data_IF_837252155635
#
_entry.id   IF_837252155635
#
_cell.length_a   1.000
_cell.length_b   1.000
_cell.length_c   1.000
_cell.angle_alpha   90.00
_cell.angle_beta   90.00
_cell.angle_gamma   90.00
#
_symmetry.space_group_name_H-M   'P 1'
#
loop_
_entity.id
_entity.type
_entity.pdbx_description
1 polymer ?
#
# COMPACT_ATOMS: atom_id res chain seq x y z
N UNK A 1 -7.70 6.37 -17.31
CA UNK A 1 -7.45 6.25 -15.11
C UNK A 1 -6.48 6.07 -14.95
N UNK A 2 -5.71 6.94 -13.66
CA UNK A 2 -4.65 7.20 -13.14
C UNK A 2 -4.45 5.49 -12.58
N UNK A 3 -3.67 4.88 -13.25
CA UNK A 3 -3.16 3.47 -12.62
C UNK A 3 -2.30 4.05 -11.13
N UNK A 4 -3.12 3.79 -10.37
CA UNK A 4 -2.92 4.19 -8.58
C UNK A 4 -1.60 3.09 -8.32
N UNK A 5 -0.90 3.88 -8.23
CA UNK A 5 0.19 3.11 -6.89
C UNK A 5 0.29 1.90 -6.54
N UNK A 6 0.60 1.05 -6.80
CA UNK A 6 0.20 -0.36 -5.66
C UNK A 6 1.02 -0.61 -4.17
N UNK A 7 1.92 0.24 -4.30
CA UNK A 7 2.62 0.64 -2.75
C UNK A 7 1.06 1.37 -2.41
N UNK A 8 1.07 2.49 -2.25
CA UNK A 8 0.09 3.25 -1.85
C UNK A 8 -1.47 2.30 -1.60
N UNK A 9 -1.96 1.68 -2.72
CA UNK A 9 -3.04 0.86 -2.40
C UNK A 9 -2.96 0.16 -1.32
N UNK A 10 -1.96 -0.99 -1.01
CA UNK A 10 -1.53 -1.77 -0.39
C UNK A 10 -1.87 -0.77 1.32
N UNK A 11 -0.41 0.10 1.32
CA UNK A 11 -0.85 0.65 2.39
C UNK A 11 -2.35 1.50 2.74
N UNK A 12 -3.13 2.02 1.25
CA UNK A 12 -4.53 2.60 2.11
C UNK A 12 -5.40 0.90 3.19
N UNK A 13 -4.73 0.00 1.84
CA UNK A 13 -5.63 -0.99 2.35
C UNK A 13 -5.28 -1.46 4.08
N UNK A 14 -4.02 -1.20 4.73
CA UNK A 14 -3.68 -1.26 5.78
C UNK A 14 -4.45 -0.16 6.76
N UNK A 15 -4.24 0.96 6.59
CA UNK A 15 -4.79 1.85 7.12
C UNK A 15 -6.52 2.48 7.30
N UNK A 16 -7.25 1.31 6.10
CA UNK A 16 -8.74 1.15 6.65
C UNK A 16 -8.95 -0.17 7.06
N UNK A 17 -8.07 -0.87 7.70
CA UNK A 17 -8.31 -1.89 8.45
C UNK A 17 -9.01 -2.94 7.37
N UNK A 18 -8.95 -3.16 5.87
CA UNK A 18 -9.80 -4.03 5.31
C UNK A 18 -8.24 -5.22 5.08
N UNK A 19 -8.27 -5.86 5.73
CA UNK A 19 -7.60 -7.18 5.84
C UNK A 19 -8.24 -8.07 5.14
N UNK A 20 -9.45 -7.92 4.88
CA UNK A 20 -10.45 -8.79 3.37
C UNK A 20 -9.58 -8.43 1.96
N UNK A 21 -9.00 -7.79 1.84
CA UNK A 21 -9.14 -6.87 -0.03
C UNK A 21 -7.98 -7.11 -0.61
N UNK A 22 -6.78 -7.78 0.06
CA UNK A 22 -5.20 -7.41 -0.32
C UNK A 22 -5.14 -8.62 -1.73
N UNK A 23 -5.72 -9.85 -1.67
CA UNK A 23 -5.45 -10.26 -2.66
C UNK A 23 -6.38 -9.96 -3.87
N UNK A 24 -7.80 -9.09 -3.70
CA UNK A 24 -8.89 -9.45 -4.96
C UNK A 24 -9.13 -7.70 -5.06
N UNK A 25 -8.32 -6.92 -4.32
CA UNK A 25 -8.98 -5.39 -4.98
C UNK A 25 -8.40 -5.05 -5.74
N UNK A 26 -7.12 -5.38 -6.05
CA UNK A 26 -6.18 -4.60 -7.04
C UNK A 26 -5.81 -5.07 -8.61
N UNK A 27 -6.66 -6.11 -9.13
CA UNK A 27 -6.15 -6.67 -10.02
C UNK A 27 -4.71 -6.37 -10.63
N UNK A 28 -3.70 -6.66 -9.32
CA UNK A 28 -2.24 -7.13 -9.59
C UNK A 28 -1.96 -8.37 -9.37
N UNK A 29 -1.04 -9.38 -10.23
CA UNK A 29 -0.65 -10.27 -10.14
C UNK A 29 -0.35 -10.56 -9.06
N UNK A 30 -0.59 -11.89 -8.38
CA UNK A 30 0.12 -12.57 -6.82
C UNK A 30 1.47 -12.17 -6.77
N UNK A 31 1.90 -12.55 -8.31
CA UNK A 31 3.67 -12.52 -7.84
C UNK A 31 3.80 -10.97 -7.76
N UNK A 32 3.41 -9.83 -8.41
CA UNK A 32 3.61 -8.53 -8.25
C UNK A 32 3.55 -8.25 -7.08
N UNK A 33 2.32 -8.56 -6.41
CA UNK A 33 2.09 -8.60 -5.51
C UNK A 33 2.61 -8.76 -3.97
N UNK A 34 2.62 -10.00 -4.01
CA UNK A 34 4.26 -10.48 -3.03
C UNK A 34 5.61 -9.55 -3.42
N UNK A 35 6.14 -8.88 -4.52
CA UNK A 35 7.10 -8.41 -5.08
C UNK A 35 6.62 -7.07 -4.19
N UNK A 36 5.89 -6.57 -4.69
CA UNK A 36 5.47 -5.17 -3.75
C UNK A 36 5.39 -5.14 -2.47
N UNK A 37 5.01 -6.22 -1.96
CA UNK A 37 4.68 -6.52 -0.31
C UNK A 37 5.93 -6.50 0.51
N UNK A 38 6.64 -7.48 -0.09
CA UNK A 38 8.49 -7.35 -0.02
C UNK A 38 9.05 -5.89 0.46
N UNK A 39 8.98 -5.11 -1.15
CA UNK A 39 9.63 -4.12 -1.24
C UNK A 39 9.16 -3.04 0.28
N UNK A 40 7.49 -3.05 0.55
CA UNK A 40 6.99 -2.31 1.29
C UNK A 40 7.19 -2.51 3.07
N UNK A 41 7.87 -4.13 3.08
CA UNK A 41 8.12 -4.21 4.24
C UNK A 41 9.44 -3.96 4.47
N UNK A 42 10.63 -4.41 3.18
CA UNK A 42 12.13 -3.17 3.50
C UNK A 42 12.34 -2.10 3.61
N UNK A 43 10.95 -1.45 2.58
CA UNK A 43 11.18 -0.02 3.58
C UNK A 43 10.91 0.48 4.58
N UNK A 44 10.47 -0.32 5.36
CA UNK A 44 9.61 0.01 6.79
C UNK A 44 8.16 0.81 6.94
N UNK A 45 7.32 0.68 5.60
CA UNK A 45 5.91 0.97 5.78
C UNK A 45 5.28 0.24 6.50
N UNK A 46 5.47 -0.53 6.84
CA UNK A 46 4.47 -1.96 7.50
C UNK A 46 5.93 -2.75 8.57
N UNK A 47 4.92 -2.57 9.46
CA UNK A 47 5.95 -3.36 10.81
C UNK A 47 4.78 -4.43 11.50
N UNK A 48 5.19 -5.44 11.90
CA UNK A 48 4.24 -6.17 12.45
C UNK A 48 2.78 -6.51 11.65
N UNK A 49 2.73 -6.07 10.67
CA UNK A 49 1.05 -5.73 10.18
C UNK A 49 0.00 -4.91 10.41
N UNK A 50 1.14 -3.87 10.49
CA UNK A 50 0.76 -2.29 11.34
C UNK A 50 1.12 -1.59 10.45
N UNK A 51 0.81 -0.22 10.21
CA UNK A 51 0.97 1.40 9.46
C UNK A 51 2.15 1.53 9.74
N UNK A 52 3.11 1.87 9.53
CA UNK A 52 4.49 2.91 9.94
C UNK A 52 4.00 3.86 10.34
N UNK A 53 4.89 4.99 10.38
CA UNK A 53 5.22 6.26 10.96
C UNK A 53 5.21 6.77 9.07
N UNK A 54 6.32 5.99 8.61
CA UNK A 54 7.05 6.15 7.01
C UNK A 54 5.73 5.89 5.97
N UNK A 55 5.24 4.59 6.72
CA UNK A 55 3.93 4.13 5.70
C UNK A 55 2.75 5.00 5.75
N UNK A 56 2.55 5.83 6.72
CA UNK A 56 1.84 6.84 6.67
C UNK A 56 2.16 8.13 5.98
N UNK A 57 3.27 8.23 6.34
CA UNK A 57 3.77 9.63 5.51
C UNK A 57 3.77 9.33 4.22
N UNK A 58 4.49 8.05 3.45
CA UNK A 58 3.73 7.85 2.13
C UNK A 58 2.58 8.08 1.71
N UNK A 59 1.78 7.47 2.14
CA UNK A 59 -0.25 7.36 1.99
C UNK A 59 0.05 9.31 1.59
N UNK A 60 0.21 10.16 3.03
CA UNK A 60 -0.21 11.09 2.66
C UNK A 60 0.70 11.99 1.55
N UNK A 61 1.62 11.79 1.28
CA UNK A 61 2.36 12.58 0.53
C UNK A 61 2.28 12.26 -1.11
N UNK A 62 2.00 10.51 -1.38
CA UNK A 62 0.66 10.41 -2.76
C UNK A 62 -0.31 10.94 -2.76
N UNK A 63 -1.00 11.37 -1.70
CA UNK A 63 -2.75 11.74 -1.79
C UNK A 63 -2.56 13.49 -2.29
N UNK A 64 -1.20 14.45 -1.43
CA UNK A 64 -0.96 15.58 -2.16
C UNK A 64 -0.62 15.71 -3.52
N UNK A 65 0.13 14.47 -3.63
CA UNK A 65 0.29 14.57 -5.29
C UNK A 65 -0.67 14.26 -6.45
N UNK A 66 -1.59 13.64 -5.69
CA UNK A 66 -2.83 13.29 -6.20
C UNK A 66 -3.91 14.57 -6.52
N UNK A 67 -3.62 15.20 -5.44
CA UNK A 67 -4.53 16.63 -5.17
C UNK A 67 -5.97 16.37 -4.51
N UNK A 68 -6.09 15.01 -4.01
CA UNK A 68 -7.34 14.58 -3.34
C UNK A 68 -7.27 14.76 -1.83
#
# INVERSE_FOLDING_TARGET
MISADPVYQILKGFEQKQEAAYPHASGVDPRDFRTVMKHIYEAGYIDAGKLTQAGQGYIQAYERRLNI
#
